data_IF_707485391361
#
_entry.id   IF_707485391361
#
_cell.length_a   1.000
_cell.length_b   1.000
_cell.length_c   1.000
_cell.angle_alpha   90.00
_cell.angle_beta   90.00
_cell.angle_gamma   90.00
#
_symmetry.space_group_name_H-M   'P 1'
#
loop_
_entity.id
_entity.type
_entity.pdbx_description
1 polymer ?
#
# COMPACT_ATOMS: atom_id res chain seq x y z
N UNK A 1 -8.68 -12.65 -14.72
CA UNK A 1 -8.68 -11.81 -16.02
C UNK A 1 -8.21 -10.44 -15.54
N UNK A 2 -9.05 -10.13 -14.76
CA UNK A 2 -9.08 -8.47 -14.31
C UNK A 2 -7.55 -7.79 -13.40
N UNK A 3 -7.53 -8.81 -12.50
CA UNK A 3 -6.30 -8.62 -11.63
C UNK A 3 -4.95 -8.33 -12.50
N UNK A 4 -5.19 -9.82 -13.47
CA UNK A 4 -4.15 -9.31 -14.53
C UNK A 4 -3.75 -8.56 -15.52
N UNK A 5 -5.27 -8.04 -15.74
CA UNK A 5 -5.21 -6.78 -16.71
C UNK A 5 -4.96 -5.60 -15.90
N UNK A 6 -4.96 -4.98 -14.53
CA UNK A 6 -4.95 -3.84 -13.91
C UNK A 6 -3.11 -4.59 -13.53
N UNK A 7 -3.00 -5.42 -13.48
CA UNK A 7 -1.36 -5.71 -13.08
C UNK A 7 -0.23 -5.09 -14.25
N UNK A 8 -1.15 -5.24 -15.65
CA UNK A 8 -0.64 -5.28 -17.24
C UNK A 8 -0.75 -4.10 -17.21
N UNK A 9 -1.47 -2.92 -16.70
CA UNK A 9 -2.07 -1.97 -17.28
C UNK A 9 -1.01 -0.89 -15.76
N UNK A 10 -0.73 -1.21 -15.00
CA UNK A 10 0.12 -0.45 -13.86
C UNK A 10 1.60 -0.56 -14.20
N UNK A 11 1.86 -1.40 -14.51
CA UNK A 11 2.97 -2.08 -15.60
C UNK A 11 3.34 -1.19 -16.80
N UNK A 12 2.77 -1.26 -17.31
CA UNK A 12 2.85 -0.03 -18.64
C UNK A 12 2.67 1.66 -18.57
N UNK A 13 2.23 1.75 -17.48
CA UNK A 13 2.33 2.97 -17.01
C UNK A 13 3.73 3.35 -15.82
N UNK A 14 4.56 2.73 -16.01
CA UNK A 14 5.55 2.73 -14.74
C UNK A 14 6.32 3.67 -15.07
N UNK A 15 6.29 4.18 -16.20
CA UNK A 15 6.75 5.47 -16.75
C UNK A 15 6.69 6.81 -16.33
N UNK A 16 5.96 6.71 -15.90
CA UNK A 16 4.53 8.28 -15.48
C UNK A 16 5.18 8.55 -14.30
N UNK A 17 5.71 7.89 -13.38
CA UNK A 17 5.97 8.14 -12.21
C UNK A 17 7.51 8.35 -12.22
N UNK A 18 8.30 8.81 -13.45
CA UNK A 18 9.27 9.70 -13.32
C UNK A 18 8.73 11.12 -13.57
N UNK A 19 7.58 10.77 -14.32
CA UNK A 19 7.43 12.34 -14.95
C UNK A 19 6.54 13.04 -13.46
N UNK A 20 6.25 12.50 -12.82
CA UNK A 20 5.41 12.97 -11.63
C UNK A 20 6.61 13.41 -10.14
N UNK A 21 7.48 13.13 -10.36
CA UNK A 21 8.69 13.55 -9.76
C UNK A 21 8.93 12.88 -8.38
N UNK A 22 10.09 12.78 -7.55
CA UNK A 22 10.51 11.54 -6.66
C UNK A 22 9.68 11.72 -5.58
N UNK A 23 9.00 12.45 -5.40
CA UNK A 23 8.36 12.57 -3.95
C UNK A 23 6.97 11.76 -3.88
N UNK A 24 6.39 11.81 -4.92
CA UNK A 24 5.18 10.60 -5.19
C UNK A 24 5.64 9.48 -4.51
N UNK A 25 6.36 8.80 -5.22
CA UNK A 25 8.15 7.47 -5.71
C UNK A 25 7.90 7.38 -4.21
N UNK A 26 8.66 8.61 -3.30
CA UNK A 26 9.00 7.99 -1.89
C UNK A 26 7.87 8.28 -0.95
N UNK A 27 6.72 8.76 -1.35
CA UNK A 27 5.53 8.09 0.01
C UNK A 27 4.89 7.15 -1.06
N UNK A 28 4.58 6.83 -1.68
CA UNK A 28 4.51 5.35 -1.84
C UNK A 28 5.08 4.11 -1.67
N UNK A 29 6.21 4.47 -1.37
CA UNK A 29 7.48 3.32 -0.95
C UNK A 29 7.45 3.75 0.29
N UNK A 30 7.30 4.47 1.16
CA UNK A 30 7.61 4.70 2.72
C UNK A 30 6.11 4.97 3.84
N UNK A 31 5.45 5.50 3.42
CA UNK A 31 4.10 5.34 3.64
C UNK A 31 3.61 4.15 4.36
N UNK A 32 3.54 3.09 3.29
CA UNK A 32 2.95 1.70 3.78
C UNK A 32 3.31 1.59 5.18
N UNK A 33 5.00 1.64 5.45
CA UNK A 33 5.49 1.03 6.14
C UNK A 33 5.17 2.04 7.98
N UNK A 34 4.70 3.25 7.65
CA UNK A 34 4.29 4.02 8.47
C UNK A 34 3.11 3.75 9.09
N UNK A 35 2.48 3.46 8.10
CA UNK A 35 1.16 3.39 8.48
C UNK A 35 0.75 2.06 9.11
N UNK A 36 1.14 1.30 8.31
CA UNK A 36 1.60 -0.32 9.34
C UNK A 36 2.00 -0.52 10.22
N UNK A 37 2.81 -0.07 10.84
CA UNK A 37 3.35 -0.10 11.96
C UNK A 37 2.48 0.66 13.10
N UNK A 38 1.65 1.83 12.59
CA UNK A 38 0.81 2.19 13.53
C UNK A 38 -0.31 1.41 13.52
N UNK A 39 -1.00 0.54 12.99
CA UNK A 39 -1.61 -0.72 12.51
C UNK A 39 -1.81 -1.89 13.54
N UNK A 40 -0.05 -2.36 13.52
CA UNK A 40 0.34 -3.05 14.84
C UNK A 40 0.30 -2.95 15.74
N UNK A 41 0.70 -1.40 15.96
CA UNK A 41 0.90 -0.53 17.41
C UNK A 41 -0.70 -0.48 17.82
N UNK A 42 -1.69 -0.48 16.83
CA UNK A 42 -2.99 -0.22 17.47
C UNK A 42 -3.74 -1.04 17.97
N UNK A 43 -3.29 -2.76 17.36
CA UNK A 43 -3.53 -4.26 17.17
C UNK A 43 -3.06 -4.38 18.57
N UNK A 44 -1.57 -4.09 18.92
CA UNK A 44 -1.22 -4.63 20.10
C UNK A 44 -1.72 -3.99 21.85
N UNK A 45 -2.00 -1.93 21.61
CA UNK A 45 -2.51 -1.71 22.60
C UNK A 45 -4.26 -2.09 22.56
N UNK A 46 -5.10 -2.44 21.24
CA UNK A 46 -5.89 -3.12 21.33
C UNK A 46 -5.91 -5.22 22.14
N UNK A 47 -4.49 -5.29 22.42
CA UNK A 47 -4.83 -6.45 23.01
C UNK A 47 -5.31 -7.59 21.99
N UNK A 48 -4.76 -7.33 20.99
CA UNK A 48 -4.58 -8.70 19.65
C UNK A 48 -3.85 -9.14 19.67
N UNK A 49 -4.02 -10.55 19.05
CA UNK A 49 -2.82 -11.76 18.70
C UNK A 49 -2.07 -11.46 18.00
N UNK A 50 -0.44 -12.06 18.00
CA UNK A 50 0.36 -11.71 17.03
C UNK A 50 0.25 -11.58 15.62
N UNK A 51 -1.12 -12.60 15.24
CA UNK A 51 -1.96 -12.59 13.74
C UNK A 51 -2.40 -11.34 13.39
N UNK A 52 -3.55 -11.26 14.88
CA UNK A 52 -4.78 -10.23 15.02
C UNK A 52 -4.16 -9.06 14.60
N UNK A 53 -2.89 -8.16 15.28
CA UNK A 53 -1.89 -7.27 15.34
C UNK A 53 -1.11 -7.12 14.13
N UNK A 54 -1.03 -8.04 13.66
CA UNK A 54 -0.31 -8.15 11.74
C UNK A 54 -1.27 -8.00 10.79
N UNK A 55 -2.35 -8.77 10.84
CA UNK A 55 -3.53 -8.62 9.65
C UNK A 55 -3.76 -7.05 10.28
N UNK A 56 -4.16 -6.68 10.54
CA UNK A 56 -4.37 -4.68 10.92
C UNK A 56 -3.42 -3.79 10.77
N UNK A 57 -1.88 -4.29 10.55
CA UNK A 57 -0.71 -4.02 10.64
C UNK A 57 -0.72 -3.71 8.26
N UNK A 58 -1.34 -5.02 7.82
CA UNK A 58 -1.54 -5.14 6.06
C UNK A 58 -2.47 -4.45 6.03
N UNK A 59 -3.79 -4.31 6.72
CA UNK A 59 -4.99 -3.58 6.33
C UNK A 59 -4.42 -1.76 6.15
N UNK A 60 -3.57 -1.74 7.59
CA UNK A 60 -3.28 -0.27 7.76
C UNK A 60 -2.47 0.56 6.46
N UNK A 61 -1.38 -0.80 6.04
CA UNK A 61 -0.68 -0.47 4.83
C UNK A 61 -1.44 -0.37 3.58
N UNK A 62 -2.08 -0.51 3.76
CA UNK A 62 -3.00 -0.87 2.22
C UNK A 62 -3.72 0.52 1.53
N UNK A 63 -3.24 0.39 0.05
CA UNK A 63 -3.72 1.91 -0.33
C UNK A 63 -5.08 1.61 -1.42
N UNK A 64 -5.94 0.75 -0.96
CA UNK A 64 -7.25 0.25 -1.85
C UNK A 64 -6.66 -0.04 -3.44
N UNK A 65 -6.64 -1.06 -3.88
CA UNK A 65 -5.52 -1.41 -4.85
C UNK A 65 -6.42 -1.58 -6.04
N UNK A 66 -7.86 -1.20 -6.09
CA UNK A 66 -8.65 -1.45 -6.56
C UNK A 66 -9.69 0.03 -7.05
N UNK A 67 -10.71 0.02 -5.46
CA UNK A 67 -11.53 0.77 -5.16
C UNK A 67 -10.77 2.09 -5.13
N UNK A 68 -10.21 2.28 -5.26
CA UNK A 68 -9.03 4.23 -4.74
C UNK A 68 -8.56 4.61 -6.01
N UNK A 69 -8.28 3.81 -6.67
CA UNK A 69 -7.65 4.36 -8.08
C UNK A 69 -8.82 4.64 -9.01
N UNK A 70 -9.68 3.69 -9.12
CA UNK A 70 -11.12 4.06 -9.80
C UNK A 70 -11.75 5.14 -9.89
N UNK A 71 -12.02 5.36 -8.26
CA UNK A 71 -12.82 6.52 -7.34
C UNK A 71 -11.89 7.84 -7.71
N UNK A 72 -10.66 7.77 -7.54
CA UNK A 72 -9.66 8.97 -7.78
C UNK A 72 -9.83 9.39 -9.17
N UNK A 73 -10.18 8.63 -10.27
CA UNK A 73 -10.28 8.79 -11.48
C UNK A 73 -11.45 9.06 -11.96
N UNK A 74 -12.09 8.97 -11.06
CA UNK A 74 -13.81 9.46 -11.51
C UNK A 74 -13.91 11.29 -10.71
N UNK A 75 -13.34 10.94 -9.49
CA UNK A 75 -13.13 12.48 -9.00
C UNK A 75 -12.44 13.05 -9.19
N UNK A 76 -11.90 12.94 -9.76
CA UNK A 76 -10.17 13.95 -10.03
C UNK A 76 -10.09 14.39 -11.68
N UNK A 77 -11.08 14.40 -12.65
CA UNK A 77 -10.78 14.45 -13.98
C UNK A 77 -9.83 14.99 -14.49
N UNK A 78 -8.97 16.05 -13.69
CA UNK A 78 -8.13 17.11 -14.60
C UNK A 78 -6.71 16.20 -13.46
N UNK A 79 -7.01 15.30 -12.85
CA UNK A 79 -5.99 14.97 -12.54
C UNK A 79 -5.34 13.32 -13.76
N UNK A 80 -3.81 12.94 -13.16
CA UNK A 80 -3.72 11.98 -14.21
C UNK A 80 -4.49 10.66 -14.09
N UNK A 81 -4.87 9.86 -14.37
CA UNK A 81 -5.53 8.60 -13.26
C UNK A 81 -4.36 7.36 -13.38
N UNK A 82 -3.36 7.56 -13.95
CA UNK A 82 -2.18 6.73 -14.41
C UNK A 82 -1.75 6.82 -12.98
N UNK A 83 -1.16 8.01 -12.10
CA UNK A 83 -0.61 8.24 -11.15
C UNK A 83 -1.37 7.25 -9.85
N UNK A 84 -2.42 7.80 -9.45
CA UNK A 84 -3.06 6.17 -8.27
C UNK A 84 -3.01 4.87 -8.68
N UNK A 85 -3.22 4.38 -10.01
CA UNK A 85 -3.15 3.23 -10.49
C UNK A 85 -1.67 2.78 -10.18
N UNK A 86 -0.78 3.80 -10.84
CA UNK A 86 1.01 2.97 -10.59
C UNK A 86 1.15 2.97 -9.31
N UNK A 87 0.93 3.87 -8.56
CA UNK A 87 1.33 4.48 -7.19
C UNK A 87 1.14 3.17 -6.00
N UNK A 88 -0.56 2.90 -6.09
CA UNK A 88 -1.52 1.73 -5.51
C UNK A 88 -0.44 -0.16 -6.35
N UNK A 89 -0.94 0.25 -7.30
CA UNK A 89 -0.38 -1.37 -7.82
C UNK A 89 0.72 -1.42 -7.69
N UNK A 90 1.51 -0.53 -8.85
CA UNK A 90 3.06 -0.69 -9.28
C UNK A 90 3.74 -0.71 -8.18
N UNK A 91 3.45 0.18 -7.16
CA UNK A 91 4.21 0.51 -6.21
C UNK A 91 3.87 -0.21 -4.55
N UNK A 92 3.31 0.36 -4.41
CA UNK A 92 2.46 0.20 -2.82
C UNK A 92 2.44 -1.05 -3.00
N UNK A 93 1.34 -1.90 -3.34
CA UNK A 93 0.93 -3.20 -3.19
C UNK A 93 2.58 -4.09 -3.39
N UNK A 94 3.48 -4.12 -4.14
CA UNK A 94 4.45 -5.07 -4.01
C UNK A 94 5.23 -4.79 -3.22
N UNK A 95 5.62 -3.44 -2.82
CA UNK A 95 6.28 -3.65 -1.35
C UNK A 95 5.46 -3.97 -0.25
N UNK A 96 4.26 -4.10 -0.08
CA UNK A 96 3.63 -4.00 1.25
C UNK A 96 3.83 -5.52 1.13
N UNK A 97 3.52 -6.39 0.08
CA UNK A 97 3.08 -7.73 -0.26
C UNK A 97 4.93 -7.99 0.02
N UNK A 98 5.45 -8.07 -0.26
CA UNK A 98 7.07 -8.26 -0.11
C UNK A 98 8.06 -8.39 1.33
N UNK A 99 7.82 -7.03 1.78
CA UNK A 99 8.58 -6.33 2.44
C UNK A 99 7.77 -6.02 4.12
N UNK A 100 6.49 -5.34 3.65
CA UNK A 100 5.46 -4.77 4.45
C UNK A 100 4.85 -6.09 5.65
N UNK A 101 4.37 -7.09 5.02
CA UNK A 101 4.15 -7.80 5.98
C UNK A 101 5.31 -9.03 6.88
N UNK A 102 6.35 -9.37 6.42
CA UNK A 102 7.23 -9.88 7.10
C UNK A 102 7.71 -8.94 7.97
N UNK A 103 8.60 -7.41 7.94
CA UNK A 103 8.05 -6.39 8.95
C UNK A 103 7.09 -6.28 10.18
N UNK A 104 5.44 -6.14 9.64
CA UNK A 104 4.57 -6.03 10.74
C UNK A 104 4.17 -7.23 11.33
N UNK A 105 5.02 -8.53 10.83
CA UNK A 105 4.68 -9.85 11.77
C UNK A 105 6.02 -9.55 12.25
N UNK A 106 7.14 -9.06 12.50
CA UNK A 106 8.63 -9.00 13.22
C UNK A 106 7.66 -8.07 14.14
N UNK A 107 7.65 -6.59 13.85
CA UNK A 107 7.32 -5.88 14.99
C UNK A 107 5.71 -6.62 15.74
N UNK A 108 4.82 -7.38 15.40
CA UNK A 108 3.53 -7.73 16.12
C UNK A 108 4.56 -8.98 16.94
N UNK A 109 5.17 -9.56 16.88
CA UNK A 109 6.16 -10.68 17.41
C UNK A 109 6.76 -9.83 18.33
N UNK A 110 7.94 -9.16 18.17
CA UNK A 110 8.19 -7.99 19.24
C UNK A 110 7.86 -7.81 20.19
N UNK A 111 6.51 -6.89 19.89
CA UNK A 111 5.90 -6.50 20.73
C UNK A 111 4.70 -7.37 21.86
N UNK A 112 4.57 -8.40 21.21
CA UNK A 112 3.45 -9.33 22.03
C UNK A 112 3.95 -10.35 22.40
N UNK A 113 5.28 -11.13 22.01
CA UNK A 113 6.15 -11.92 22.75
C UNK A 113 7.03 -11.47 23.90
#
# INVERSE_FOLDING_TARGET
>A
LFLIHLGYLAGLRIHVIKETGAGLFTFALLFPFIAGTLGVVGGYIAGLSVGGATILGVLSASASYIAAPAAVGIALPEANPSLSITSSLGITFPINLVFGIPTYYAIAQFLII
#
